data_IF_473608748551
#
_entry.id   IF_473608748551
#
_cell.length_a   1.000
_cell.length_b   1.000
_cell.length_c   1.000
_cell.angle_alpha   90.00
_cell.angle_beta   90.00
_cell.angle_gamma   90.00
#
_symmetry.space_group_name_H-M   'P 1'
#
loop_
_entity.id
_entity.type
_entity.pdbx_description
1 polymer ?
#
# COMPACT_ATOMS: atom_id res chain seq x y z
N UNK A 1 -9.53 -11.28 -4.77
CA UNK A 1 -9.32 -10.56 -6.20
C UNK A 1 -9.76 -8.76 -5.44
N UNK A 2 -8.78 -8.60 -4.48
CA UNK A 2 -8.98 -7.36 -3.99
C UNK A 2 -8.47 -6.51 -4.75
N UNK A 3 -8.82 -5.92 -5.68
CA UNK A 3 -8.17 -5.05 -6.61
C UNK A 3 -7.71 -3.35 -6.10
N UNK A 4 -6.57 -2.89 -6.24
CA UNK A 4 -6.49 -2.25 -5.77
C UNK A 4 -7.07 -0.90 -6.15
N UNK A 5 -7.67 0.05 -5.67
CA UNK A 5 -8.04 1.51 -6.68
C UNK A 5 -7.57 2.97 -6.84
N UNK A 6 -7.75 2.74 -8.50
CA UNK A 6 -6.25 3.65 -9.31
C UNK A 6 -7.34 4.89 -8.97
N UNK A 7 -6.88 5.94 -8.43
CA UNK A 7 -7.38 7.39 -8.78
C UNK A 7 -6.51 8.13 -9.83
N UNK A 8 -7.64 8.63 -10.51
CA UNK A 8 -6.03 9.69 -11.62
C UNK A 8 -6.24 10.84 -11.46
N UNK A 9 -7.21 11.28 -10.20
CA UNK A 9 -6.99 13.19 -10.14
C UNK A 9 -7.32 13.28 -8.87
N UNK A 10 -5.93 13.07 -7.55
CA UNK A 10 -4.95 13.19 -8.00
C UNK A 10 -4.68 11.77 -8.27
N UNK A 11 -3.26 11.26 -8.73
CA UNK A 11 -3.18 9.66 -9.20
C UNK A 11 -2.45 8.85 -7.78
N UNK A 12 -3.71 7.88 -7.66
CA UNK A 12 -3.46 7.67 -6.17
C UNK A 12 -3.65 5.80 -6.43
N UNK A 13 -2.52 4.80 -5.81
CA UNK A 13 -3.44 3.37 -5.67
C UNK A 13 -3.74 3.59 -3.84
N UNK A 14 -5.11 3.25 -3.98
CA UNK A 14 -5.52 2.86 -2.52
C UNK A 14 -6.32 1.43 -2.60
N UNK A 15 -5.66 0.60 -1.16
CA UNK A 15 -6.22 -0.92 -1.02
C UNK A 15 -6.22 -0.83 0.63
N UNK A 16 -7.35 -1.41 1.30
CA UNK A 16 -8.23 -1.21 2.10
C UNK A 16 -7.99 -3.20 2.48
N UNK A 17 -7.14 -3.27 3.45
CA UNK A 17 -7.08 -4.69 3.98
C UNK A 17 -7.41 -4.66 5.31
N UNK A 18 -8.69 -6.02 5.56
CA UNK A 18 -9.44 -6.20 6.98
C UNK A 18 -8.84 -7.64 7.52
N UNK A 19 -8.32 -7.25 9.01
CA UNK A 19 -7.86 -8.25 9.61
C UNK A 19 -8.95 -8.73 11.14
N UNK A 20 -8.93 -9.95 11.59
CA UNK A 20 -9.89 -10.27 11.93
C UNK A 20 -9.37 -10.09 13.56
N UNK A 21 -7.84 -9.69 13.65
CA UNK A 21 -7.15 -9.50 14.79
C UNK A 21 -6.55 -8.46 14.71
N UNK A 22 -6.00 -7.59 16.28
CA UNK A 22 -4.77 -6.62 15.66
C UNK A 22 -3.54 -7.62 15.69
N UNK A 23 -3.36 -9.13 15.78
CA UNK A 23 -2.44 -9.29 15.69
C UNK A 23 -2.01 -9.88 13.93
N UNK A 24 -3.19 -10.16 13.42
CA UNK A 24 -2.69 -10.14 11.94
C UNK A 24 -1.96 -8.77 11.54
N UNK A 25 -3.18 -7.35 11.90
CA UNK A 25 -2.91 -6.33 11.46
C UNK A 25 -1.40 -6.02 11.85
N UNK A 26 -0.28 -6.17 13.12
CA UNK A 26 0.37 -5.64 13.70
C UNK A 26 1.36 -6.54 12.52
N UNK A 27 1.41 -8.06 12.35
CA UNK A 27 2.01 -8.54 11.73
C UNK A 27 2.39 -8.02 9.82
N UNK A 28 1.32 -7.66 9.78
CA UNK A 28 1.38 -7.10 8.17
C UNK A 28 2.03 -5.92 8.53
N UNK A 29 1.97 -4.98 8.97
CA UNK A 29 2.56 -3.25 9.51
C UNK A 29 3.75 -4.07 10.19
N UNK A 30 4.44 -4.87 10.30
CA UNK A 30 5.90 -4.94 10.73
C UNK A 30 6.54 -5.35 9.07
N UNK A 31 5.60 -6.33 8.60
CA UNK A 31 6.12 -6.80 6.85
C UNK A 31 6.41 -5.50 5.59
N UNK A 32 5.37 -5.16 6.21
CA UNK A 32 5.31 -3.61 5.44
C UNK A 32 5.99 -2.80 4.92
N UNK A 33 6.26 -2.41 6.77
CA UNK A 33 7.51 -1.55 7.16
C UNK A 33 8.76 -2.16 6.71
N UNK A 34 9.24 -3.41 6.59
CA UNK A 34 10.29 -3.65 6.21
C UNK A 34 10.51 -3.78 4.76
N UNK A 35 9.37 -4.01 3.83
CA UNK A 35 9.04 -3.75 2.16
C UNK A 35 9.59 -2.51 2.15
N UNK A 36 8.93 -1.46 2.88
CA UNK A 36 9.62 -0.04 2.71
C UNK A 36 10.31 0.33 2.73
N UNK A 37 10.87 0.44 4.05
CA UNK A 37 12.53 0.13 4.54
C UNK A 37 13.45 -0.36 3.62
N UNK A 38 12.96 -1.38 2.46
CA UNK A 38 14.20 -2.17 1.41
C UNK A 38 13.88 -1.51 0.31
N UNK A 39 12.95 -0.25 -0.38
CA UNK A 39 12.73 0.19 -1.38
C UNK A 39 12.83 1.55 -0.97
N UNK A 40 13.36 2.08 0.08
CA UNK A 40 13.89 3.28 0.24
C UNK A 40 11.57 3.97 0.33
N UNK A 41 10.82 3.28 0.52
CA UNK A 41 9.71 3.88 -0.29
C UNK A 41 8.46 3.83 0.73
N UNK A 42 8.38 5.15 1.46
CA UNK A 42 7.05 5.37 2.36
C UNK A 42 5.73 5.82 1.54
N UNK A 43 4.54 4.70 1.21
CA UNK A 43 3.37 4.98 1.46
C UNK A 43 2.67 5.12 2.49
N UNK A 44 1.19 6.00 2.36
CA UNK A 44 0.55 6.58 3.65
C UNK A 44 -0.06 5.37 3.90
N UNK A 45 -0.37 4.86 5.26
CA UNK A 45 -0.76 3.96 5.97
C UNK A 45 -1.46 4.42 6.75
N UNK A 46 -2.80 4.09 6.73
CA UNK A 46 -3.72 4.37 7.64
C UNK A 46 -4.62 2.79 8.35
N UNK A 47 -3.79 3.03 9.50
CA UNK A 47 -4.33 1.56 10.13
C UNK A 47 -5.50 1.89 11.23
N UNK A 48 -6.69 1.23 11.33
CA UNK A 48 -7.25 0.67 12.74
C UNK A 48 -6.93 -0.55 13.85
N UNK A 49 -7.66 -0.63 14.13
CA UNK A 49 -7.52 -1.90 15.19
C UNK A 49 -7.86 -3.02 14.19
N UNK A 50 -8.32 -3.67 13.47
CA UNK A 50 -9.06 -4.18 12.59
C UNK A 50 -8.88 -4.37 11.42
N UNK A 51 -8.31 -3.68 10.84
CA UNK A 51 -8.25 -3.30 9.11
C UNK A 51 -7.14 -1.69 8.81
N UNK A 52 -6.10 -2.23 7.61
CA UNK A 52 -5.12 -1.52 7.54
C UNK A 52 -5.54 -1.20 5.74
N UNK A 53 -5.76 0.90 5.43
CA UNK A 53 -5.73 1.08 4.61
C UNK A 53 -4.25 1.71 4.27
N UNK A 54 -3.81 0.95 2.86
CA UNK A 54 -2.32 1.44 2.10
C UNK A 54 -2.82 2.67 1.17
N UNK A 55 -2.15 3.58 1.02
CA UNK A 55 -2.69 4.34 0.10
C UNK A 55 -0.85 4.75 -0.56
N UNK A 56 -0.72 4.35 -1.76
CA UNK A 56 0.13 4.58 -2.80
C UNK A 56 0.69 5.75 -3.18
N UNK A 57 0.96 6.38 -3.21
CA UNK A 57 1.59 7.68 -4.07
C UNK A 57 2.29 7.61 -4.86
N UNK A 58 2.53 8.03 -6.35
CA UNK A 58 3.65 8.42 -7.12
C UNK A 58 4.60 9.31 -6.24
N UNK A 59 6.08 8.64 -6.83
CA UNK A 59 7.25 9.63 -6.23
C UNK A 59 7.24 10.80 -6.64
N UNK A 60 6.50 10.93 -7.89
CA UNK A 60 6.67 12.54 -8.31
C UNK A 60 5.55 12.82 -8.02
N UNK A 61 5.56 14.74 -7.34
CA UNK A 61 4.69 15.06 -6.84
C UNK A 61 3.09 16.19 -7.89
N UNK A 62 3.77 16.07 -9.28
CA UNK A 62 3.52 16.11 -10.36
C UNK A 62 1.89 15.44 -10.69
N UNK A 63 0.92 16.52 -10.76
CA UNK A 63 -0.42 15.91 -10.63
C UNK A 63 -0.79 15.10 -12.01
N UNK A 64 0.41 14.79 -12.93
CA UNK A 64 -0.09 14.10 -14.27
C UNK A 64 1.10 12.74 -14.21
N UNK A 65 1.77 12.32 -13.00
CA UNK A 65 2.45 10.97 -13.04
C UNK A 65 1.81 10.19 -12.90
N UNK A 66 1.78 9.48 -13.82
CA UNK A 66 0.88 8.22 -13.73
C UNK A 66 1.79 7.06 -12.96
N UNK A 67 0.75 6.10 -12.35
CA UNK A 67 1.56 4.82 -11.88
C UNK A 67 2.40 4.20 -12.64
N UNK A 68 4.02 4.31 -11.75
CA UNK A 68 5.00 3.76 -12.91
C UNK A 68 4.49 2.28 -12.14
N UNK A 69 5.58 1.30 -13.91
CA UNK A 69 5.58 -0.10 -12.98
C UNK A 69 5.72 -0.22 -11.84
N UNK A 70 6.64 0.71 -11.53
CA UNK A 70 7.13 0.51 -10.11
C UNK A 70 6.42 0.09 -8.96
N UNK A 71 5.31 1.85 -9.06
CA UNK A 71 4.29 1.04 -8.26
C UNK A 71 3.42 0.36 -8.24
N UNK A 72 3.15 0.02 -9.13
CA UNK A 72 2.08 -2.13 -9.47
C UNK A 72 2.74 -2.74 -8.83
N UNK A 73 4.33 -2.64 -9.24
CA UNK A 73 4.71 -3.72 -8.37
C UNK A 73 5.54 -3.67 -7.19
N UNK A 74 5.14 -2.43 -6.35
CA UNK A 74 5.24 -2.32 -5.27
C UNK A 74 4.19 -2.71 -4.52
N UNK A 75 3.18 -2.27 -4.82
CA UNK A 75 2.05 -3.06 -4.68
C UNK A 75 1.33 -4.33 -5.39
N UNK A 76 1.97 -4.80 -5.77
CA UNK A 76 1.93 -6.63 -5.59
C UNK A 76 2.94 -7.19 -4.84
N UNK A 77 3.91 -6.92 -4.66
CA UNK A 77 4.57 -7.07 -3.07
C UNK A 77 3.66 -6.89 -1.69
N UNK A 78 2.69 -6.23 -1.49
CA UNK A 78 2.11 -6.27 -0.88
C UNK A 78 1.03 -6.96 -0.72
N UNK A 79 0.41 -7.55 -1.97
CA UNK A 79 -0.12 -7.87 -1.65
C UNK A 79 -0.07 -9.42 -1.37
N UNK A 80 1.48 -9.45 -1.83
CA UNK A 80 2.27 -10.80 -1.43
C UNK A 80 2.48 -11.24 0.13
N UNK A 81 2.53 -10.33 0.62
CA UNK A 81 2.60 -9.78 1.90
C UNK A 81 1.51 -10.43 3.12
N UNK A 82 0.36 -10.49 2.32
CA UNK A 82 -1.16 -10.81 3.13
C UNK A 82 -1.52 -12.38 2.56
N UNK A 83 -0.95 -12.91 1.66
CA UNK A 83 -1.42 -14.35 0.81
C UNK A 83 -1.13 -15.52 1.73
#
# INVERSE_FOLDING_TARGET
MDQWSERQRPVCLEKRFEFSTYGDTRDFLDRLGRLSEAQDRFPDLSFGKTYVNVTLRPASDDVDTALTADDHAFAQRIDELID
#
